data_IF_707794788312
#
_entry.id   IF_707794788312
#
_cell.length_a   1.000
_cell.length_b   1.000
_cell.length_c   1.000
_cell.angle_alpha   90.00
_cell.angle_beta   90.00
_cell.angle_gamma   90.00
#
_symmetry.space_group_name_H-M   'P 1'
#
loop_
_entity.id
_entity.type
_entity.pdbx_description
1 polymer ?
#
# COMPACT_ATOMS: atom_id res chain seq x y z
N UNK A 1 -0.28 7.06 12.37
CA UNK A 1 1.20 5.90 11.80
C UNK A 1 0.77 6.97 10.44
N UNK A 2 2.69 6.48 9.78
CA UNK A 2 2.44 7.15 8.36
C UNK A 2 2.35 5.80 7.35
N UNK A 3 1.36 6.45 5.97
CA UNK A 3 1.83 5.60 4.75
C UNK A 3 2.26 6.45 3.74
N UNK A 4 3.44 5.88 3.58
CA UNK A 4 4.26 6.39 2.57
C UNK A 4 3.81 5.67 1.11
N UNK A 5 3.58 6.54 0.25
CA UNK A 5 2.92 6.49 -0.98
C UNK A 5 5.07 6.78 -1.84
N UNK A 6 5.38 5.66 -2.52
CA UNK A 6 6.78 5.39 -2.91
C UNK A 6 6.34 5.51 -4.75
N UNK A 7 6.57 6.46 -5.68
CA UNK A 7 6.85 6.18 -6.78
C UNK A 7 8.08 5.20 -7.15
N UNK A 8 8.89 4.52 -7.64
CA UNK A 8 9.43 3.96 -7.80
C UNK A 8 9.89 4.23 -9.54
N UNK A 9 9.06 4.57 -10.22
CA UNK A 9 9.64 5.02 -11.34
C UNK A 9 10.94 5.76 -11.81
N UNK A 10 11.48 6.78 -10.81
CA UNK A 10 12.26 7.46 -10.87
C UNK A 10 13.27 7.63 -9.97
N UNK A 11 13.41 6.54 -9.15
CA UNK A 11 14.41 6.69 -7.80
C UNK A 11 15.69 6.94 -8.03
N UNK A 12 16.54 6.71 -9.01
CA UNK A 12 17.48 7.26 -9.55
C UNK A 12 17.97 8.75 -9.09
N UNK A 13 16.85 9.51 -10.28
CA UNK A 13 17.28 11.00 -10.34
C UNK A 13 16.39 11.76 -9.40
N UNK A 14 15.03 11.45 -9.06
CA UNK A 14 14.06 12.34 -7.90
C UNK A 14 13.83 12.21 -6.64
N UNK A 15 14.93 11.77 -5.81
CA UNK A 15 14.75 10.75 -4.42
C UNK A 15 15.98 11.64 -3.74
N UNK A 16 17.49 12.23 -4.44
CA UNK A 16 18.65 12.28 -3.89
C UNK A 16 18.85 12.89 -2.53
N UNK A 17 17.45 13.24 -2.79
CA UNK A 17 17.02 14.56 -1.35
C UNK A 17 15.94 14.46 -0.56
N UNK A 18 15.49 13.30 -0.52
CA UNK A 18 14.29 13.00 0.31
C UNK A 18 15.04 13.15 2.26
N UNK A 19 14.14 14.30 2.72
CA UNK A 19 14.26 14.92 3.93
C UNK A 19 13.02 14.15 4.53
N UNK A 20 13.91 12.72 5.98
CA UNK A 20 12.57 12.78 6.61
C UNK A 20 13.27 13.08 8.13
N UNK A 21 12.36 13.66 8.67
CA UNK A 21 12.99 14.65 9.64
C UNK A 21 14.54 15.06 9.87
N UNK A 22 14.76 15.95 8.77
CA UNK A 22 16.19 16.77 9.04
C UNK A 22 17.14 15.61 8.31
N UNK A 23 17.02 14.27 8.57
CA UNK A 23 17.93 13.53 7.90
C UNK A 23 17.80 13.43 6.14
N UNK A 24 18.77 13.47 5.74
CA UNK A 24 18.85 12.67 4.15
C UNK A 24 18.43 11.45 3.99
N UNK A 25 17.78 10.77 3.03
CA UNK A 25 17.59 9.49 2.59
C UNK A 25 17.59 8.89 1.85
N UNK A 26 18.82 8.33 1.14
CA UNK A 26 18.99 7.96 -0.05
C UNK A 26 18.11 6.43 -0.70
N UNK A 27 17.80 6.34 -1.27
CA UNK A 27 16.58 5.36 -1.56
C UNK A 27 17.68 4.36 -2.46
N UNK A 28 18.56 4.69 -3.17
CA UNK A 28 19.74 3.85 -4.01
C UNK A 28 20.44 3.00 -3.16
N UNK A 29 20.88 3.61 -2.15
CA UNK A 29 21.74 2.41 -1.08
C UNK A 29 21.24 1.71 -0.28
N UNK A 30 19.64 1.95 0.13
CA UNK A 30 19.57 0.50 0.94
C UNK A 30 18.85 1.28 1.84
N UNK A 31 19.74 2.19 2.33
CA UNK A 31 20.13 2.61 4.22
C UNK A 31 18.05 3.40 4.20
N UNK A 32 17.55 3.68 3.55
CA UNK A 32 15.96 3.96 3.74
C UNK A 32 15.43 3.28 4.28
N UNK A 33 15.43 1.86 3.98
CA UNK A 33 15.15 0.78 4.42
C UNK A 33 15.74 0.57 6.03
N UNK A 34 16.56 0.39 6.17
CA UNK A 34 17.54 0.39 7.35
C UNK A 34 17.00 1.45 8.20
N UNK A 35 16.86 3.24 7.93
CA UNK A 35 16.68 3.97 8.21
C UNK A 35 15.46 3.75 9.29
N UNK A 36 14.14 3.35 8.13
CA UNK A 36 12.91 3.09 8.48
C UNK A 36 12.58 1.97 9.22
N UNK A 37 13.33 1.23 9.16
CA UNK A 37 13.13 0.11 10.27
C UNK A 37 13.63 0.12 11.44
N UNK A 38 14.72 0.77 11.57
CA UNK A 38 15.84 1.28 12.54
C UNK A 38 14.63 2.70 13.57
N UNK A 39 14.50 3.30 12.77
CA UNK A 39 14.46 4.83 13.45
C UNK A 39 13.32 5.03 13.76
N UNK A 40 12.01 4.58 13.15
CA UNK A 40 10.55 4.54 13.10
C UNK A 40 10.33 3.60 13.33
N UNK A 41 10.69 2.10 13.60
CA UNK A 41 10.07 0.70 13.91
C UNK A 41 8.94 0.40 13.27
N UNK A 42 8.37 1.46 12.24
CA UNK A 42 7.49 1.04 11.58
C UNK A 42 7.02 0.20 10.61
N UNK A 43 6.44 -1.13 11.01
CA UNK A 43 6.48 -2.24 10.19
C UNK A 43 5.29 -2.28 9.85
N UNK A 44 5.11 -1.04 8.92
CA UNK A 44 3.89 -1.47 7.82
C UNK A 44 4.07 -2.76 6.60
N UNK A 45 2.77 -3.81 6.51
CA UNK A 45 2.89 -5.04 5.48
C UNK A 45 1.08 -3.94 4.53
N UNK A 46 1.05 -5.17 3.57
CA UNK A 46 -0.04 -4.95 3.02
C UNK A 46 -0.31 -5.88 2.00
N UNK A 47 -1.85 -6.63 2.19
CA UNK A 47 -2.02 -7.53 1.38
C UNK A 47 -3.01 -7.47 0.10
N UNK A 48 -2.28 -7.87 -0.93
CA UNK A 48 -3.82 -7.34 -1.62
C UNK A 48 -4.92 -8.42 -1.25
N UNK A 49 -5.92 -7.92 -1.71
CA UNK A 49 -7.45 -8.64 -1.46
C UNK A 49 -8.07 -8.75 -3.08
N UNK A 50 -8.43 -10.47 -3.48
CA UNK A 50 -8.45 -10.50 -4.34
C UNK A 50 -9.96 -10.98 -4.43
N UNK A 51 -10.95 -10.06 -5.55
CA UNK A 51 -12.67 -10.16 -5.55
C UNK A 51 -12.84 -11.70 -5.98
N UNK A 52 -12.11 -12.44 -6.50
CA UNK A 52 -12.19 -14.25 -6.65
C UNK A 52 -11.79 -15.04 -5.60
N UNK A 53 -11.48 -14.70 -4.61
CA UNK A 53 -11.32 -15.22 -3.13
C UNK A 53 -12.37 -15.10 -2.07
N UNK A 54 -13.78 -16.25 -1.82
CA UNK A 54 -14.53 -15.75 -1.10
C UNK A 54 -14.24 -14.95 -0.01
N UNK A 55 -13.12 -15.39 1.17
CA UNK A 55 -13.09 -14.49 2.47
C UNK A 55 -12.57 -13.75 2.17
N UNK A 56 -11.73 -13.39 0.99
CA UNK A 56 -11.65 -11.34 0.51
C UNK A 56 -11.95 -10.78 -0.07
N UNK A 57 -13.35 -11.39 -0.90
CA UNK A 57 -14.64 -10.69 -1.14
C UNK A 57 -15.71 -10.54 -0.47
N UNK A 58 -15.71 -11.10 0.76
CA UNK A 58 -16.94 -10.65 1.59
C UNK A 58 -16.11 -9.44 2.57
N UNK A 59 -14.92 -9.11 2.75
CA UNK A 59 -13.78 -8.10 3.26
C UNK A 59 -14.45 -6.67 2.25
N UNK A 60 -14.00 -7.16 1.27
CA UNK A 60 -14.55 -5.90 -0.06
C UNK A 60 -15.78 -6.01 -0.06
N UNK A 61 -17.10 -6.57 -0.26
CA UNK A 61 -18.44 -6.10 0.17
C UNK A 61 -18.53 -5.46 0.99
N UNK A 62 -17.77 -5.50 2.45
CA UNK A 62 -17.94 -4.67 3.68
C UNK A 62 -17.50 -3.67 3.57
N UNK A 63 -16.39 -3.41 2.65
CA UNK A 63 -16.22 -2.04 2.19
C UNK A 63 -16.49 -1.36 1.48
N UNK A 64 -17.44 -1.70 0.53
CA UNK A 64 -18.06 -0.93 -0.57
C UNK A 64 -19.46 -0.92 0.06
N UNK A 65 -20.16 -1.65 1.21
CA UNK A 65 -21.29 -1.32 1.88
C UNK A 65 -21.52 0.00 2.99
N UNK A 66 -19.93 -0.21 3.22
CA UNK A 66 -19.34 1.18 4.13
C UNK A 66 -20.43 0.18 5.77
N UNK A 67 -20.26 -1.30 5.66
CA UNK A 67 -20.70 -2.17 7.19
C UNK A 67 -19.47 -2.10 7.87
N UNK A 68 -18.18 -2.25 7.93
CA UNK A 68 -17.71 -1.78 8.69
C UNK A 68 -17.46 -1.35 10.02
N UNK A 69 -17.83 -2.07 11.39
CA UNK A 69 -17.28 -1.31 12.46
C UNK A 69 -16.43 -1.88 13.39
N UNK A 70 -15.28 -2.29 13.18
CA UNK A 70 -13.69 -2.17 13.57
C UNK A 70 -13.55 -3.67 12.90
N UNK A 71 -11.78 -3.05 12.79
CA UNK A 71 -10.93 -3.47 11.69
C UNK A 71 -9.52 -4.34 12.73
N UNK A 72 -10.23 -5.03 13.61
CA UNK A 72 -9.47 -6.04 14.95
C UNK A 72 -9.20 -7.22 13.64
N UNK A 73 -8.35 -8.10 14.48
CA UNK A 73 -7.65 -9.30 14.12
C UNK A 73 -8.75 -10.25 13.70
N UNK A 74 -10.00 -10.53 14.36
CA UNK A 74 -10.71 -11.70 13.96
C UNK A 74 -11.50 -11.01 12.78
N UNK A 75 -12.17 -9.32 12.41
CA UNK A 75 -12.53 -9.24 11.12
C UNK A 75 -11.65 -9.83 10.17
N UNK A 76 -10.33 -10.25 9.76
CA UNK A 76 -9.43 -10.74 9.08
C UNK A 76 -9.05 -12.27 9.12
N UNK A 77 -10.00 -12.99 9.69
CA UNK A 77 -9.95 -14.29 10.26
C UNK A 77 -9.80 -15.44 9.37
N UNK A 78 -8.83 -16.25 8.99
CA UNK A 78 -8.92 -17.23 7.96
C UNK A 78 -8.37 -16.50 6.61
N UNK A 79 -7.51 -15.54 6.76
CA UNK A 79 -6.48 -14.95 5.75
C UNK A 79 -4.78 -14.80 6.50
N UNK A 80 -4.10 -15.03 5.66
CA UNK A 80 -2.60 -15.05 6.06
C UNK A 80 -2.06 -13.57 6.28
N UNK A 81 -1.69 -13.29 7.33
CA UNK A 81 -1.23 -11.35 7.58
C UNK A 81 -0.12 -11.03 6.56
N UNK A 82 -0.71 -9.35 6.38
CA UNK A 82 0.46 -8.72 5.61
C UNK A 82 1.80 -8.88 5.16
N UNK A 83 2.31 -9.33 4.34
CA UNK A 83 3.73 -9.26 4.01
C UNK A 83 4.41 -8.60 3.40
N UNK A 84 3.77 -7.92 2.31
CA UNK A 84 4.07 -6.82 1.65
C UNK A 84 4.57 -5.51 1.95
N UNK A 85 6.18 -5.18 2.02
CA UNK A 85 6.44 -4.22 2.76
C UNK A 85 5.76 -3.11 1.52
N UNK A 86 6.11 -3.25 0.72
CA UNK A 86 5.88 -2.31 -0.52
C UNK A 86 5.36 -2.20 -1.75
N UNK A 87 4.07 -2.40 -1.51
CA UNK A 87 3.22 -2.82 -2.97
C UNK A 87 3.40 -1.75 -3.95
N UNK A 88 3.43 -2.38 -5.72
CA UNK A 88 3.89 -1.37 -6.30
C UNK A 88 1.73 -1.14 -6.88
N UNK A 89 1.46 0.10 -7.48
CA UNK A 89 0.25 0.12 -7.92
C UNK A 89 0.57 0.16 -9.65
N UNK A 90 0.03 -0.82 -10.44
CA UNK A 90 -0.29 -0.80 -11.71
C UNK A 90 -1.83 -0.35 -12.42
N UNK A 91 -2.01 0.11 -13.64
CA UNK A 91 -3.18 0.64 -14.49
C UNK A 91 -3.88 -0.80 -14.74
N UNK A 92 -3.26 -2.24 -14.92
CA UNK A 92 -3.82 -2.80 -14.90
C UNK A 92 -3.11 -4.34 -14.61
N UNK A 93 -3.79 -5.17 -13.99
CA UNK A 93 -3.09 -6.66 -14.05
C UNK A 93 -3.02 -7.44 -14.78
N UNK A 94 -2.70 -6.82 -16.33
CA UNK A 94 -2.05 -7.70 -17.48
C UNK A 94 -0.94 -6.37 -18.09
N UNK A 95 -0.27 -5.27 -16.83
CA UNK A 95 0.71 -4.52 -17.07
C UNK A 95 1.81 -5.50 -16.80
N UNK A 96 3.40 -5.36 -17.66
CA UNK A 96 4.25 -5.62 -17.35
C UNK A 96 5.05 -5.39 -15.93
N UNK A 97 5.29 -6.93 -15.33
CA UNK A 97 5.70 -6.25 -14.08
C UNK A 97 4.90 -6.44 -12.75
N UNK A 98 3.62 -6.30 -13.71
CA UNK A 98 2.86 -6.98 -12.15
C UNK A 98 2.91 -7.77 -11.40
N UNK A 99 2.53 -8.58 -10.73
CA UNK A 99 2.44 -9.56 -9.69
C UNK A 99 1.03 -9.14 -8.65
N UNK A 100 1.05 -10.78 -8.38
CA UNK A 100 0.01 -10.96 -7.41
C UNK A 100 0.06 -10.35 -5.76
N UNK A 101 1.11 -9.72 -5.56
CA UNK A 101 1.66 -9.17 -4.53
C UNK A 101 1.31 -7.59 -4.45
N UNK A 102 1.05 -7.36 -6.02
CA UNK A 102 0.66 -5.63 -6.13
C UNK A 102 -1.03 -5.15 -6.57
N UNK A 103 -0.82 -3.79 -6.46
CA UNK A 103 -2.29 -3.67 -6.48
C UNK A 103 -2.48 -3.39 -8.19
N UNK A 104 -3.77 -3.23 -8.88
CA UNK A 104 -4.04 -2.68 -9.67
C UNK A 104 -5.24 -1.98 -9.95
N UNK A 105 -5.50 -0.80 -10.61
CA UNK A 105 -6.66 -0.12 -10.43
C UNK A 105 -7.48 -0.76 -11.32
N UNK A 106 -7.03 -2.20 -12.18
CA UNK A 106 -8.69 -2.78 -12.44
C UNK A 106 -9.28 -3.42 -12.46
N UNK A 107 -8.60 -4.64 -11.61
CA UNK A 107 -8.63 -5.89 -11.27
C UNK A 107 -8.57 -6.06 -9.45
N UNK A 108 -7.77 -5.12 -9.12
CA UNK A 108 -6.99 -5.68 -7.52
C UNK A 108 -6.93 -4.31 -7.11
N UNK A 109 -7.64 -3.09 -6.51
CA UNK A 109 -7.48 -2.35 -5.82
C UNK A 109 -7.47 -2.26 -5.05
N UNK A 110 -7.87 -3.58 -4.08
CA UNK A 110 -7.77 -3.57 -2.47
C UNK A 110 -6.67 -3.93 -1.81
N UNK A 111 -6.41 -3.29 -0.69
CA UNK A 111 -5.40 -4.23 -0.04
C UNK A 111 -6.04 -4.39 1.91
N UNK A 112 -5.66 -5.14 2.20
CA UNK A 112 -5.82 -4.91 3.78
C UNK A 112 -4.21 -4.63 4.19
N UNK A 113 -4.04 -3.52 4.89
CA UNK A 113 -3.10 -2.86 5.81
C UNK A 113 -2.79 -3.19 7.07
N UNK A 114 -1.71 -3.98 7.58
CA UNK A 114 -0.92 -3.71 8.83
C UNK A 114 -0.16 -3.35 9.19
N UNK A 115 -0.35 -2.55 10.77
CA UNK A 115 0.64 -2.06 11.08
C UNK A 115 1.27 -2.88 11.86
N UNK A 116 2.46 -3.34 12.21
CA UNK A 116 2.77 -4.48 13.04
C UNK A 116 3.29 -3.61 14.73
N UNK A 117 3.95 -2.71 14.17
CA UNK A 117 4.43 -1.44 15.25
C UNK A 117 2.61 -1.24 17.03
N UNK A 118 1.96 -1.12 16.07
CA UNK A 118 0.51 -0.50 16.72
C UNK A 118 -0.28 -1.69 16.69
N UNK A 119 -0.35 -3.01 16.02
CA UNK A 119 -1.41 -4.00 15.87
C UNK A 119 -2.44 -3.17 14.71
N UNK A 120 -2.84 -2.12 14.83
CA UNK A 120 -3.98 -1.56 13.67
C UNK A 120 -3.87 -2.24 11.99
N UNK A 121 -4.95 -1.96 12.19
CA UNK A 121 -5.14 -2.95 10.44
C UNK A 121 -6.31 -1.73 9.84
N UNK A 122 -6.43 -1.32 8.88
CA UNK A 122 -6.91 -0.63 7.79
C UNK A 122 -7.13 -1.69 6.68
N UNK A 123 -8.14 -0.96 5.24
CA UNK A 123 -8.53 -1.40 4.01
C UNK A 123 -8.12 -0.12 3.14
N UNK A 124 -7.11 -0.67 2.62
CA UNK A 124 -7.54 0.87 1.23
C UNK A 124 -7.70 0.22 -0.24
N UNK A 125 -8.57 1.29 -0.83
CA UNK A 125 -8.85 1.36 -2.36
C UNK A 125 -8.33 2.27 -3.19
N UNK A 126 -7.64 1.87 -3.99
CA UNK A 126 -6.73 2.89 -5.05
C UNK A 126 -8.43 3.15 -5.72
N UNK A 127 -8.49 4.38 -6.61
CA UNK A 127 -9.95 5.01 -6.95
C UNK A 127 -9.11 5.50 -8.44
N UNK A 128 -8.37 6.55 -7.98
CA UNK A 128 -7.76 6.62 -9.36
C UNK A 128 -6.21 6.97 -9.43
N UNK A 129 -5.94 6.66 -10.46
CA UNK A 129 -4.67 6.91 -10.80
C UNK A 129 -4.24 7.42 -12.42
N UNK A 130 -3.76 9.07 -11.99
CA UNK A 130 -3.80 9.75 -13.56
C UNK A 130 -3.26 9.88 -14.10
N UNK A 131 -3.69 9.62 -15.85
CA UNK A 131 -2.22 9.75 -16.50
C UNK A 131 -0.90 9.76 -16.30
N UNK A 132 -0.10 9.32 -16.65
CA UNK A 132 1.05 10.31 -16.46
C UNK A 132 1.50 11.50 -17.37
N UNK A 133 1.64 12.01 -16.45
CA UNK A 133 2.34 13.48 -17.25
C UNK A 133 3.07 13.45 -18.16
N UNK A 134 3.34 14.37 -19.12
CA UNK A 134 4.53 13.96 -20.13
C UNK A 134 5.90 13.63 -19.95
N UNK A 135 6.19 13.84 -18.37
CA UNK A 135 7.53 13.43 -17.67
C UNK A 135 7.64 12.22 -17.08
N UNK A 136 6.84 11.46 -17.51
CA UNK A 136 6.66 10.21 -16.15
C UNK A 136 6.28 10.03 -15.25
N UNK A 137 5.76 11.29 -14.31
CA UNK A 137 5.46 11.14 -13.01
C UNK A 137 4.11 10.91 -13.30
N UNK A 138 3.56 9.92 -12.09
CA UNK A 138 1.99 10.51 -11.68
C UNK A 138 1.69 11.27 -10.41
N UNK A 139 0.78 12.45 -11.01
CA UNK A 139 0.99 13.52 -10.21
C UNK A 139 0.19 13.55 -8.86
N UNK A 140 -0.55 12.30 -8.99
CA UNK A 140 -1.86 12.21 -7.74
C UNK A 140 -2.11 10.58 -7.94
N UNK A 141 -2.56 10.07 -6.63
CA UNK A 141 -3.13 8.74 -6.68
C UNK A 141 -4.24 9.01 -5.63
N UNK A 142 -5.22 9.15 -6.05
CA UNK A 142 -6.24 8.99 -5.07
C UNK A 142 -6.78 7.47 -4.53
N UNK A 143 -7.37 7.16 -3.50
CA UNK A 143 -7.12 6.24 -2.60
C UNK A 143 -8.63 6.73 -1.38
N UNK A 144 -9.30 5.63 -1.33
CA UNK A 144 -10.09 5.66 -0.31
C UNK A 144 -9.00 4.40 1.21
N UNK A 145 -10.09 5.17 2.41
CA UNK A 145 -9.03 4.18 3.67
C UNK A 145 -9.92 4.23 4.68
N UNK A 146 -10.16 3.10 5.04
CA UNK A 146 -10.82 2.75 6.41
C UNK A 146 -9.65 1.88 7.50
N UNK A 147 -9.50 2.91 8.31
CA UNK A 147 -8.52 2.83 9.63
C UNK A 147 -9.34 2.34 10.70
N UNK A 148 -8.63 1.47 11.27
CA UNK A 148 -8.76 0.74 12.68
C UNK A 148 -8.39 1.71 13.77
N UNK A 149 -9.28 1.84 14.65
CA UNK A 149 -8.94 2.66 15.88
C UNK A 149 -7.92 2.31 16.73
#
# INVERSE_FOLDING_TARGET
GYVQLYSPHNAANTVKNFKCEGKTIDPQDGTWKSFYDAEFGIKTCFRVLKPEVEAEKAIIDAFEAGTIIELDTAFFSGLTEPSTKAPRIYRSANDNGYSNSHLSLDQYPYAWVRNFTTGKNGIIKVTAMPKEATNGRIPELQFDIIWGK
#
